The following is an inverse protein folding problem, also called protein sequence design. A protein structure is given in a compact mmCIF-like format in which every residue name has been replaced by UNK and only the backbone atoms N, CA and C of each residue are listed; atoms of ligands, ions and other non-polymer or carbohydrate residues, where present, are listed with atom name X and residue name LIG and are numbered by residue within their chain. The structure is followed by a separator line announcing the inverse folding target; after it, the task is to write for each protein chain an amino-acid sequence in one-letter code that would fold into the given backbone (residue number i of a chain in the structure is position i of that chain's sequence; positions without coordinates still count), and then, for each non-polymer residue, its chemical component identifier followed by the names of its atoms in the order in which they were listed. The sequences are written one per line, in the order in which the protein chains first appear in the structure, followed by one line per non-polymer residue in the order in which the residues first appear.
data_IF_017474271429
#
_entry.id   IF_017474271429
#
_cell.length_a   1.000
_cell.length_b   1.000
_cell.length_c   1.000
_cell.angle_alpha   90.00
_cell.angle_beta   90.00
_cell.angle_gamma   90.00
#
_symmetry.space_group_name_H-M   'P 1'
#
loop_
_entity.id
_entity.type
_entity.pdbx_description
1 polymer ?
#
# COMPACT_ATOMS: atom_id res chain seq x y z
N UNK A 1 -4.02 -1.33 -24.18
CA UNK A 1 -4.21 -1.16 -22.76
C UNK A 1 -2.97 -1.81 -21.65
N UNK A 2 -2.70 -1.95 -20.79
CA UNK A 2 -2.17 -2.00 -19.73
C UNK A 2 -2.93 -2.63 -18.77
N UNK A 3 -3.05 -3.95 -18.94
CA UNK A 3 -3.84 -4.72 -17.31
C UNK A 3 -2.97 -4.83 -16.62
N UNK A 4 -3.60 -4.00 -14.90
CA UNK A 4 -3.14 -3.83 -13.75
C UNK A 4 -3.51 -5.08 -12.97
N UNK A 5 -3.29 -5.76 -12.13
CA UNK A 5 -3.66 -6.01 -10.58
C UNK A 5 -3.06 -4.95 -9.45
N UNK A 6 -4.22 -4.62 -8.28
CA UNK A 6 -4.25 -4.16 -7.36
C UNK A 6 -4.54 -4.83 -6.30
N UNK A 7 -3.86 -4.87 -5.40
CA UNK A 7 -3.66 -5.20 -3.67
C UNK A 7 -3.48 -4.62 -2.72
N UNK A 8 -4.49 -4.63 -1.90
CA UNK A 8 -4.43 -3.66 -0.84
C UNK A 8 -4.24 -3.90 0.16
N UNK A 9 -3.39 -3.90 0.73
CA UNK A 9 -2.58 -3.86 2.28
C UNK A 9 -2.62 -3.26 3.25
N UNK A 10 -2.64 -3.62 4.53
CA UNK A 10 -2.40 -2.54 6.08
C UNK A 10 -0.78 -2.64 6.38
N UNK A 11 -0.08 -1.72 6.70
CA UNK A 11 0.86 -1.58 7.10
C UNK A 11 0.98 -0.66 8.51
N UNK A 12 2.01 -0.96 9.34
CA UNK A 12 2.39 0.11 10.36
C UNK A 12 3.48 0.68 9.87
N UNK A 13 3.37 2.35 10.28
CA UNK A 13 4.48 3.24 9.59
C UNK A 13 4.43 4.35 10.78
N UNK A 14 5.65 4.59 11.18
CA UNK A 14 6.10 5.98 11.77
C UNK A 14 5.91 7.02 10.86
N UNK A 15 5.15 8.48 11.52
CA UNK A 15 5.04 9.78 11.06
C UNK A 15 5.15 10.27 12.09
N UNK A 16 5.65 11.31 12.43
CA UNK A 16 6.08 12.39 13.18
C UNK A 16 6.23 11.67 14.60
N UNK A 17 6.85 10.42 14.93
CA UNK A 17 7.32 9.52 15.92
C UNK A 17 5.93 8.94 16.30
N UNK A 18 4.94 8.93 15.92
CA UNK A 18 3.70 8.37 15.97
C UNK A 18 3.63 6.88 15.21
N UNK A 19 3.35 5.73 15.68
CA UNK A 19 2.74 4.58 14.79
C UNK A 19 1.32 4.92 14.82
N UNK A 20 1.19 4.62 13.38
CA UNK A 20 0.04 5.09 12.04
C UNK A 20 0.16 3.80 11.83
N UNK A 21 -1.11 3.04 11.30
CA UNK A 21 -1.67 2.40 10.42
C UNK A 21 -1.56 2.50 9.00
N UNK A 22 -0.93 2.59 8.01
CA UNK A 22 -1.25 2.89 6.85
C UNK A 22 -2.02 2.03 5.93
N UNK A 23 -2.60 2.26 4.64
CA UNK A 23 -2.96 1.09 3.57
C UNK A 23 -1.84 1.55 2.63
N UNK A 24 -1.40 0.40 2.36
CA UNK A 24 -0.53 0.42 0.56
C UNK A 24 -1.11 -0.38 -0.12
N UNK A 25 -0.97 0.59 -1.30
CA UNK A 25 -1.58 -0.14 -2.45
C UNK A 25 -0.43 -0.86 -3.60
N UNK A 26 -0.36 -2.43 -3.51
CA UNK A 26 0.51 -2.75 -4.30
C UNK A 26 -0.05 -3.20 -5.63
N UNK A 27 0.59 -2.49 -6.72
CA UNK A 27 0.18 -2.21 -8.14
C UNK A 27 0.81 -3.13 -8.69
N UNK A 28 0.93 -4.12 -9.75
CA UNK A 28 1.78 -5.54 -10.93
C UNK A 28 0.93 -5.30 -12.06
N UNK A 29 1.63 -5.64 -13.32
CA UNK A 29 0.86 -6.06 -14.37
C UNK A 29 0.13 -7.28 -14.26
N UNK A 30 -0.73 -7.70 -14.80
CA UNK A 30 -1.17 -8.52 -14.72
C UNK A 30 -0.93 -9.49 -15.58
#
# INVERSE_FOLDING_TARGET
GMDLICIPAFTDIEIDGEERTAMKLIVEPR
#
